data_IF_961288017704
#
_entry.id   IF_961288017704
#
_cell.length_a   1.000
_cell.length_b   1.000
_cell.length_c   1.000
_cell.angle_alpha   90.00
_cell.angle_beta   90.00
_cell.angle_gamma   90.00
#
_symmetry.space_group_name_H-M   'P 1'
#
loop_
_entity.id
_entity.type
_entity.pdbx_description
1 polymer ?
#
# COMPACT_ATOMS: atom_id res chain seq x y z
N UNK A 1 -8.81 -25.67 -10.54
CA UNK A 1 -8.36 -25.33 -8.66
C UNK A 1 -7.66 -23.96 -8.91
N UNK A 2 -8.54 -23.20 -7.61
CA UNK A 2 -8.25 -21.87 -7.73
C UNK A 2 -6.82 -22.06 -6.63
N UNK A 3 -5.78 -21.41 -7.15
CA UNK A 3 -4.56 -20.39 -6.47
C UNK A 3 -4.84 -19.86 -5.31
N UNK A 4 -4.44 -19.95 -3.88
CA UNK A 4 -4.35 -19.17 -2.98
C UNK A 4 -3.57 -17.97 -3.30
N UNK A 5 -4.94 -17.08 -2.86
CA UNK A 5 -4.59 -15.77 -3.92
C UNK A 5 -3.93 -14.99 -2.04
N UNK A 6 -2.97 -14.33 -2.15
CA UNK A 6 -2.19 -13.50 -0.91
C UNK A 6 -2.48 -12.59 -1.37
N UNK A 7 -3.16 -11.99 0.04
CA UNK A 7 -3.71 -10.71 0.39
C UNK A 7 -2.23 -9.65 0.98
N UNK A 8 -2.16 -8.32 0.28
CA UNK A 8 -0.90 -7.48 0.35
C UNK A 8 -1.87 -6.06 1.16
N UNK A 9 -1.22 -5.94 1.87
CA UNK A 9 -1.66 -4.39 2.15
C UNK A 9 -0.80 -3.27 1.98
N UNK A 10 -0.90 -1.94 2.07
CA UNK A 10 -0.05 -0.71 1.47
C UNK A 10 -0.57 0.08 2.49
N UNK A 11 0.11 0.63 3.76
CA UNK A 11 -0.34 1.61 4.70
C UNK A 11 0.85 2.77 3.80
N UNK A 12 -0.02 3.81 3.95
CA UNK A 12 0.48 4.81 3.14
C UNK A 12 0.62 5.98 4.29
N UNK A 13 1.78 6.53 4.02
CA UNK A 13 1.72 7.75 5.27
C UNK A 13 2.49 8.80 4.44
N UNK A 14 1.53 10.36 4.66
CA UNK A 14 1.53 11.23 4.24
C UNK A 14 2.63 12.13 3.78
N UNK A 15 3.10 12.12 2.93
CA UNK A 15 4.04 12.46 2.27
C UNK A 15 4.93 11.33 1.69
N UNK A 16 4.96 10.00 1.47
CA UNK A 16 5.32 9.03 0.94
C UNK A 16 5.85 9.14 -0.60
N UNK A 17 7.00 8.65 -0.76
CA UNK A 17 7.61 8.34 -1.94
C UNK A 17 6.92 7.67 -2.93
N UNK A 18 6.46 8.63 -4.02
CA UNK A 18 5.53 7.68 -5.00
C UNK A 18 6.33 6.48 -5.68
N UNK A 19 7.33 6.00 -5.92
CA UNK A 19 8.84 5.01 -5.86
C UNK A 19 8.78 4.29 -5.41
N UNK A 20 8.47 4.39 -4.24
CA UNK A 20 8.69 3.09 -3.30
C UNK A 20 7.05 2.56 -2.70
N UNK A 21 6.18 3.02 -3.27
CA UNK A 21 4.87 2.29 -3.71
C UNK A 21 4.95 1.59 -5.12
N UNK A 22 5.10 2.46 -5.97
CA UNK A 22 5.35 1.97 -7.54
C UNK A 22 5.92 0.56 -7.56
N UNK A 23 7.30 0.98 -6.99
CA UNK A 23 8.51 -0.59 -6.46
C UNK A 23 7.65 -1.56 -6.20
N UNK A 24 7.05 -1.70 -5.54
CA UNK A 24 6.36 -2.86 -4.83
C UNK A 24 5.09 -3.41 -5.56
N UNK A 25 4.16 -2.11 -5.99
CA UNK A 25 2.50 -2.61 -6.36
C UNK A 25 2.71 -2.95 -7.61
N UNK A 26 3.24 -2.35 -8.90
CA UNK A 26 3.89 -2.54 -9.96
C UNK A 26 4.35 -4.36 -10.03
N UNK A 27 5.35 -4.97 -9.41
CA UNK A 27 5.50 -6.23 -9.68
C UNK A 27 4.35 -6.97 -9.22
N UNK A 28 3.68 -6.78 -8.14
CA UNK A 28 2.85 -7.63 -8.05
C UNK A 28 1.57 -7.82 -9.06
N UNK A 29 1.11 -6.48 -9.38
CA UNK A 29 0.31 -6.73 -10.90
C UNK A 29 1.15 -7.41 -12.09
N UNK A 30 2.18 -6.92 -12.35
CA UNK A 30 2.74 -7.48 -13.21
C UNK A 30 2.84 -9.27 -13.18
N UNK A 31 3.40 -9.81 -12.14
CA UNK A 31 3.27 -11.46 -11.49
C UNK A 31 1.45 -11.83 -12.12
N UNK A 32 0.06 -10.86 -11.29
CA UNK A 32 -0.46 -11.63 -11.76
C UNK A 32 -1.00 -11.46 -13.40
N UNK A 33 -0.30 -10.49 -14.47
CA UNK A 33 -0.56 -10.75 -15.60
C UNK A 33 0.17 -11.46 -16.08
N UNK A 34 1.65 -11.76 -16.16
CA UNK A 34 2.71 -13.08 -16.47
C UNK A 34 1.82 -14.60 -16.27
N UNK A 35 1.02 -14.34 -14.82
CA UNK A 35 0.99 -15.68 -14.48
C UNK A 35 -0.71 -15.97 -15.47
N UNK A 36 -1.55 -15.03 -15.69
CA UNK A 36 -2.45 -15.09 -16.32
C UNK A 36 -4.17 -15.19 -15.61
N UNK A 37 -3.39 -15.77 -14.31
CA UNK A 37 -4.52 -15.62 -12.98
C UNK A 37 -4.01 -14.52 -11.95
N UNK A 38 -5.09 -14.38 -10.82
CA UNK A 38 -4.87 -13.72 -9.55
C UNK A 38 -4.68 -14.35 -8.14
N UNK A 39 -2.94 -13.73 -8.48
CA UNK A 39 -2.02 -14.54 -7.49
C UNK A 39 -2.12 -13.50 -6.05
N UNK A 40 -1.74 -12.48 -6.26
CA UNK A 40 -1.59 -11.56 -5.46
C UNK A 40 -3.35 -10.51 -5.81
N UNK A 41 -3.76 -10.12 -3.94
CA UNK A 41 -4.93 -9.01 -4.27
C UNK A 41 -4.27 -8.22 -3.26
N UNK A 42 -4.46 -6.65 -3.55
CA UNK A 42 -4.21 -5.79 -2.47
C UNK A 42 -5.45 -5.40 -1.77
N UNK A 43 -4.73 -4.35 -0.86
CA UNK A 43 -5.72 -3.16 -0.36
C UNK A 43 -4.75 -1.87 0.27
N UNK A 44 -5.63 -0.69 0.12
CA UNK A 44 -4.46 0.46 0.22
C UNK A 44 -4.86 1.26 1.56
N UNK A 45 -4.68 1.72 2.34
CA UNK A 45 -5.13 2.88 3.38
C UNK A 45 -4.20 3.69 3.60
N UNK A 46 -4.74 4.00 5.04
CA UNK A 46 -4.01 5.09 5.66
C UNK A 46 -4.07 5.79 6.53
N UNK A 47 -3.69 6.31 7.64
CA UNK A 47 -4.10 6.89 8.84
C UNK A 47 -5.38 7.79 9.08
N UNK A 48 -5.95 8.59 7.98
CA UNK A 48 -6.78 9.35 8.13
C UNK A 48 -7.34 9.41 6.81
N UNK A 49 -9.13 10.02 6.56
CA UNK A 49 -9.39 10.68 5.28
C UNK A 49 -9.38 9.06 4.42
N UNK A 50 -9.98 9.66 3.04
CA UNK A 50 -10.05 8.31 2.11
C UNK A 50 -8.88 8.53 0.82
N UNK A 51 -7.85 9.39 1.33
CA UNK A 51 -6.71 9.31 0.30
C UNK A 51 -5.45 9.61 1.45
N UNK A 52 -4.44 9.09 0.76
CA UNK A 52 -3.02 9.46 1.06
C UNK A 52 -2.04 10.71 -0.06
N UNK A 53 -1.50 11.52 0.59
CA UNK A 53 -0.63 12.44 -0.78
C UNK A 53 0.61 12.08 -0.35
N UNK A 54 1.35 11.98 -1.55
CA UNK A 54 2.67 11.36 -2.24
C UNK A 54 3.26 12.80 -1.84
N UNK A 55 4.98 12.32 -1.97
CA UNK A 55 5.71 13.70 -1.28
C UNK A 55 5.48 14.52 -3.07
N UNK A 56 5.29 14.37 -4.22
CA UNK A 56 5.45 14.80 -5.26
C UNK A 56 3.91 15.58 -5.38
N UNK A 57 2.74 15.24 -4.99
CA UNK A 57 1.57 15.72 -4.63
C UNK A 57 0.33 14.80 -4.77
N UNK A 58 0.94 14.02 -5.64
CA UNK A 58 -0.27 12.89 -6.71
C UNK A 58 -0.99 12.08 -5.04
N UNK A 59 -2.43 12.10 -4.94
CA UNK A 59 -3.06 11.92 -4.29
C UNK A 59 -3.65 10.37 -4.35
N UNK A 60 -3.19 9.28 -3.66
CA UNK A 60 -3.97 7.81 -3.96
C UNK A 60 -5.08 7.66 -3.00
N UNK A 61 -6.12 7.20 -3.75
CA UNK A 61 -7.04 6.74 -3.05
C UNK A 61 -7.26 5.36 -1.91
N UNK A 62 -7.73 5.68 -0.98
CA UNK A 62 -7.76 4.19 -0.02
C UNK A 62 -8.65 3.55 -0.40
N UNK A 63 -8.46 2.29 -0.74
CA UNK A 63 -9.29 1.23 -0.87
C UNK A 63 -10.32 0.25 0.25
N UNK A 64 -9.68 0.56 1.24
CA UNK A 64 -10.03 0.02 2.54
C UNK A 64 -9.72 0.40 3.63
N UNK A 65 -10.60 0.49 4.80
CA UNK A 65 -9.87 0.79 5.89
C UNK A 65 -9.10 0.30 6.46
N UNK A 66 -8.05 1.18 7.81
CA UNK A 66 -6.77 0.84 7.71
C UNK A 66 -7.20 -0.58 8.73
N UNK A 67 -8.29 -0.82 9.29
CA UNK A 67 -8.15 -2.14 10.19
C UNK A 67 -8.31 -3.12 9.23
N UNK A 68 -8.68 -3.49 8.11
CA UNK A 68 -8.40 -4.68 7.24
C UNK A 68 -7.21 -4.94 6.93
N UNK A 69 -6.11 -3.82 7.34
CA UNK A 69 -4.70 -4.14 6.79
C UNK A 69 -4.40 -5.31 8.08
N UNK A 70 -4.79 -5.82 9.03
CA UNK A 70 -4.29 -6.78 9.81
C UNK A 70 -5.42 -8.23 9.10
N UNK A 71 -5.90 -8.34 8.33
CA UNK A 71 -6.02 -9.31 7.39
C UNK A 71 -5.10 -9.77 6.26
N UNK A 72 -4.09 -8.96 6.48
CA UNK A 72 -3.18 -8.87 4.97
C UNK A 72 -2.18 -10.13 5.51
N UNK A 73 -1.75 -10.84 4.57
CA UNK A 73 -0.68 -11.90 5.19
C UNK A 73 1.01 -10.80 5.21
N UNK A 74 0.77 -10.31 3.98
CA UNK A 74 2.15 -8.36 4.65
C UNK A 74 1.72 -7.34 4.41
N UNK A 75 2.06 -6.63 4.74
CA UNK A 75 1.94 -5.03 4.81
C UNK A 75 3.06 -4.21 4.98
N UNK A 76 3.34 -3.62 3.92
CA UNK A 76 4.24 -2.55 3.06
C UNK A 76 3.92 -1.22 4.07
N UNK A 77 4.76 -0.34 4.53
CA UNK A 77 4.70 0.86 5.30
C UNK A 77 5.40 1.48 4.00
N UNK A 78 4.62 2.59 3.53
CA UNK A 78 5.27 3.24 2.75
C UNK A 78 5.44 4.66 2.90
N UNK A 79 6.44 4.75 3.48
CA UNK A 79 7.15 6.45 4.17
C UNK A 79 7.85 7.03 3.02
N UNK A 80 8.34 8.32 3.38
CA UNK A 80 9.03 9.32 2.54
C UNK A 80 9.76 10.11 3.58
N UNK A 81 10.04 11.52 2.67
CA UNK A 81 11.19 12.54 3.39
C UNK A 81 10.41 12.74 4.98
N UNK A 82 9.34 13.03 4.91
CA UNK A 82 8.71 13.29 6.42
C UNK A 82 8.28 12.32 7.27
N UNK A 83 8.00 11.05 7.06
CA UNK A 83 7.85 9.64 7.63
C UNK A 83 8.59 9.66 9.16
N UNK A 84 9.57 10.07 9.20
CA UNK A 84 10.13 10.02 10.86
C UNK A 84 10.04 10.71 11.60
N UNK A 85 9.23 11.86 11.26
CA UNK A 85 8.49 13.05 12.09
C UNK A 85 7.27 12.79 12.64
N UNK A 86 6.42 12.22 11.47
CA UNK A 86 4.81 11.89 12.06
C UNK A 86 5.08 10.54 12.42
N UNK A 87 5.84 9.73 12.83
CA UNK A 87 6.28 8.41 13.14
C UNK A 87 6.55 9.01 14.91
N UNK A 88 7.40 9.60 15.10
CA UNK A 88 7.52 10.39 15.89
C UNK A 88 6.53 11.05 17.02
N UNK A 89 6.23 11.89 16.10
CA UNK A 89 4.38 12.55 16.80
C UNK A 89 3.85 11.62 17.05
N UNK A 90 3.51 10.69 16.52
CA UNK A 90 2.32 9.81 16.74
C UNK A 90 2.44 8.86 17.77
N UNK A 91 3.87 8.87 17.94
CA UNK A 91 4.18 7.88 19.23
C UNK A 91 4.29 8.77 20.79
#
# INVERSE_FOLDING_TARGET
MTANIKKIGFLLIDGFTMMAFSNVIEPLRMANYVSSQPVYSWIISGFAGHQTSASNGVQVAHTAEIKHLFDCELVFICGGYEAENLMTDAL
#
